data_IF_046040267741
#
_entry.id   IF_046040267741
#
_cell.length_a   1.000
_cell.length_b   1.000
_cell.length_c   1.000
_cell.angle_alpha   90.00
_cell.angle_beta   90.00
_cell.angle_gamma   90.00
#
_symmetry.space_group_name_H-M   'P 1'
#
loop_
_entity.id
_entity.type
_entity.pdbx_description
1 polymer ?
#
# COMPACT_ATOMS: atom_id res chain seq x y z
N UNK A 1 -26.65 -21.35 -14.80
CA UNK A 1 -25.89 -20.59 -16.08
C UNK A 1 -24.48 -19.63 -14.78
N UNK A 2 -23.13 -19.46 -15.57
CA UNK A 2 -22.27 -18.51 -15.07
C UNK A 2 -23.43 -17.17 -15.75
N UNK A 3 -23.50 -16.02 -15.04
CA UNK A 3 -23.95 -15.00 -16.29
C UNK A 3 -23.05 -14.79 -17.11
N UNK A 4 -21.73 -14.73 -17.05
CA UNK A 4 -20.49 -14.44 -17.77
C UNK A 4 -20.93 -15.32 -19.36
N UNK A 5 -21.36 -16.70 -19.08
CA UNK A 5 -21.23 -17.20 -20.59
C UNK A 5 -22.72 -17.02 -21.41
N UNK A 6 -23.88 -16.51 -20.68
CA UNK A 6 -25.33 -16.31 -21.34
C UNK A 6 -25.53 -14.85 -21.39
N UNK A 7 -25.20 -13.92 -20.23
CA UNK A 7 -25.49 -12.51 -20.18
C UNK A 7 -25.04 -11.58 -21.05
N UNK A 8 -23.42 -11.63 -20.94
CA UNK A 8 -22.31 -10.46 -21.35
C UNK A 8 -22.59 -11.06 -23.08
N UNK A 9 -22.14 -12.41 -23.51
CA UNK A 9 -22.01 -12.11 -25.00
C UNK A 9 -23.47 -11.68 -25.88
N UNK A 10 -24.35 -11.81 -25.06
CA UNK A 10 -25.19 -11.09 -25.38
C UNK A 10 -26.29 -10.09 -25.46
N UNK A 11 -25.37 -9.31 -24.22
CA UNK A 11 -25.58 -7.42 -23.79
C UNK A 11 -25.43 -6.18 -24.59
N UNK A 12 -24.64 -6.69 -25.49
CA UNK A 12 -25.05 -5.87 -27.02
C UNK A 12 -26.07 -6.00 -27.68
N UNK A 13 -26.20 -6.79 -27.75
CA UNK A 13 -28.11 -6.87 -28.60
C UNK A 13 -29.09 -7.10 -28.02
N UNK A 14 -28.91 -6.47 -26.37
CA UNK A 14 -30.36 -6.17 -25.67
C UNK A 14 -30.32 -5.13 -26.13
N UNK A 15 -32.28 -4.45 -26.15
CA UNK A 15 -32.68 -3.28 -26.39
C UNK A 15 -32.35 -2.46 -24.88
N UNK A 16 -32.54 -1.58 -25.29
CA UNK A 16 -32.49 -0.59 -23.83
C UNK A 16 -33.56 -0.46 -23.03
N UNK A 17 -34.67 -0.94 -22.80
CA UNK A 17 -35.48 -1.18 -22.29
C UNK A 17 -35.59 -2.87 -21.28
N UNK A 18 -34.98 -3.65 -22.48
CA UNK A 18 -34.81 -4.81 -21.98
C UNK A 18 -33.16 -4.79 -20.67
N UNK A 19 -32.13 -4.01 -20.94
CA UNK A 19 -31.39 -3.59 -20.03
C UNK A 19 -31.66 -3.04 -18.87
N UNK A 20 -33.02 -1.91 -18.76
CA UNK A 20 -33.09 -1.51 -17.71
C UNK A 20 -33.61 -2.11 -16.89
N UNK A 21 -34.76 -3.19 -17.28
CA UNK A 21 -35.23 -4.07 -16.13
C UNK A 21 -34.70 -4.58 -15.72
N UNK A 22 -33.76 -5.57 -16.09
CA UNK A 22 -33.05 -6.58 -15.81
C UNK A 22 -31.80 -6.13 -14.92
N UNK A 23 -31.19 -4.95 -14.84
CA UNK A 23 -30.31 -4.65 -13.91
C UNK A 23 -30.28 -4.43 -12.73
N UNK A 24 -31.66 -4.12 -11.91
CA UNK A 24 -32.34 -4.12 -10.58
C UNK A 24 -32.45 -5.47 -9.86
N UNK A 25 -32.81 -6.74 -11.06
CA UNK A 25 -33.20 -8.00 -10.39
C UNK A 25 -31.74 -8.73 -10.74
N UNK A 26 -30.84 -8.61 -11.37
CA UNK A 26 -29.26 -9.26 -11.34
C UNK A 26 -28.38 -8.57 -10.24
N UNK A 27 -28.87 -6.65 -9.91
CA UNK A 27 -28.03 -5.71 -8.62
C UNK A 27 -28.58 -6.59 -7.44
N UNK A 28 -30.00 -7.15 -7.20
CA UNK A 28 -30.63 -7.76 -5.88
C UNK A 28 -29.53 -8.86 -5.93
N UNK A 29 -29.96 -10.26 -6.66
CA UNK A 29 -29.04 -10.89 -7.05
C UNK A 29 -27.37 -10.69 -6.51
N UNK A 30 -26.75 -10.27 -6.98
CA UNK A 30 -25.32 -10.25 -6.91
C UNK A 30 -25.36 -9.91 -4.94
N UNK A 31 -25.90 -8.66 -5.03
CA UNK A 31 -25.84 -8.12 -3.51
C UNK A 31 -26.18 -9.50 -2.76
N UNK A 32 -27.00 -10.01 -2.93
CA UNK A 32 -27.65 -11.26 -2.05
C UNK A 32 -26.58 -12.33 -2.07
N UNK A 33 -25.55 -12.60 -3.14
CA UNK A 33 -24.43 -13.40 -3.17
C UNK A 33 -22.94 -12.65 -2.62
N UNK A 34 -22.78 -11.64 -2.70
CA UNK A 34 -21.89 -10.73 -2.10
C UNK A 34 -22.03 -10.73 -0.12
N UNK A 35 -23.01 -10.63 -0.18
CA UNK A 35 -23.48 -10.58 1.50
C UNK A 35 -23.62 -12.05 2.21
N UNK A 36 -24.21 -13.33 1.34
CA UNK A 36 -23.66 -14.65 1.91
C UNK A 36 -22.43 -15.07 1.17
N UNK A 37 -21.47 -14.67 0.55
CA UNK A 37 -19.99 -15.15 0.42
C UNK A 37 -19.11 -15.17 1.60
N UNK A 38 -18.82 -16.67 1.19
CA UNK A 38 -18.09 -16.96 2.58
C UNK A 38 -16.39 -18.12 1.61
N UNK A 39 -15.45 -17.99 2.37
CA UNK A 39 -14.16 -18.44 1.90
C UNK A 39 -14.32 -20.16 1.73
N UNK A 40 -15.31 -20.30 2.46
CA UNK A 40 -15.37 -22.20 2.35
C UNK A 40 -16.41 -22.85 1.37
N UNK A 41 -17.66 -21.51 0.98
CA UNK A 41 -18.61 -22.46 0.11
C UNK A 41 -17.98 -21.74 -1.33
N UNK A 42 -17.45 -20.05 -1.59
CA UNK A 42 -17.04 -19.68 -2.20
C UNK A 42 -16.29 -20.52 -3.42
N UNK A 43 -16.90 -21.02 -4.22
CA UNK A 43 -15.54 -21.56 -5.43
C UNK A 43 -15.16 -20.43 -6.21
N UNK A 44 -14.90 -19.98 -7.53
CA UNK A 44 -14.61 -18.80 -7.99
C UNK A 44 -15.50 -17.68 -8.17
N UNK A 45 -15.92 -17.34 -7.06
CA UNK A 45 -16.81 -16.04 -7.19
C UNK A 45 -16.26 -14.74 -8.05
N UNK A 46 -15.15 -14.79 -8.34
CA UNK A 46 -14.69 -13.93 -9.28
C UNK A 46 -14.87 -13.90 -11.41
N UNK A 47 -15.11 -15.34 -11.32
CA UNK A 47 -15.59 -15.90 -12.43
C UNK A 47 -17.10 -15.30 -12.77
N UNK A 48 -17.52 -15.05 -11.60
CA UNK A 48 -19.55 -14.53 -11.73
C UNK A 48 -19.69 -13.34 -11.80
N UNK A 49 -18.60 -12.56 -10.94
CA UNK A 49 -18.78 -11.09 -10.50
C UNK A 49 -17.95 -10.58 -11.67
N UNK A 50 -16.76 -11.12 -12.23
CA UNK A 50 -16.17 -9.89 -12.70
C UNK A 50 -16.93 -9.33 -14.31
N UNK A 51 -17.15 -10.46 -15.02
CA UNK A 51 -18.37 -10.03 -16.28
C UNK A 51 -19.62 -9.37 -16.04
N UNK A 52 -20.30 -10.04 -14.57
CA UNK A 52 -21.09 -8.80 -14.89
C UNK A 52 -20.94 -7.41 -13.63
N UNK A 53 -19.57 -7.27 -13.45
CA UNK A 53 -19.12 -5.91 -13.19
C UNK A 53 -19.09 -4.76 -14.65
N UNK A 54 -18.68 -5.66 -15.76
CA UNK A 54 -18.89 -5.04 -17.06
C UNK A 54 -20.43 -4.29 -17.51
N UNK A 55 -21.33 -4.94 -17.10
CA UNK A 55 -22.34 -4.62 -17.54
C UNK A 55 -23.72 -3.35 -16.68
N UNK A 56 -22.82 -3.55 -15.10
CA UNK A 56 -23.48 -2.85 -14.41
C UNK A 56 -23.32 -1.13 -14.59
N UNK A 57 -24.00 -0.29 -14.53
CA UNK A 57 -23.90 0.90 -14.07
C UNK A 57 -22.48 1.36 -12.86
N UNK A 58 -21.78 2.83 -13.22
CA UNK A 58 -20.91 2.83 -11.85
C UNK A 58 -21.18 2.49 -10.71
N UNK A 59 -22.54 3.84 -10.09
CA UNK A 59 -23.40 3.83 -9.32
C UNK A 59 -23.76 1.95 -7.95
N UNK A 60 -23.99 1.53 -9.33
CA UNK A 60 -24.21 0.20 -8.74
C UNK A 60 -23.21 -0.78 -8.41
N UNK A 61 -22.41 -0.33 -9.37
CA UNK A 61 -20.90 -1.13 -9.03
C UNK A 61 -20.12 -0.56 -8.12
N UNK A 62 -19.91 0.28 -7.48
CA UNK A 62 -19.55 0.62 -6.34
C UNK A 62 -20.24 -0.01 -5.03
N UNK A 63 -21.25 0.27 -5.08
CA UNK A 63 -22.32 0.15 -3.96
C UNK A 63 -22.18 -1.39 -3.89
N UNK A 64 -22.11 -2.53 -4.96
CA UNK A 64 -21.95 -4.01 -4.81
C UNK A 64 -20.62 -4.21 -4.16
N UNK A 65 -19.41 -3.71 -4.74
CA UNK A 65 -18.23 -3.89 -3.99
C UNK A 65 -18.26 -3.00 -2.66
N UNK A 66 -18.59 -2.04 -2.35
CA UNK A 66 -18.26 -2.11 -1.03
C UNK A 66 -18.89 -3.03 -0.05
N UNK A 67 -20.31 -3.09 -0.01
CA UNK A 67 -20.81 -4.24 0.76
C UNK A 67 -20.34 -5.87 0.53
N UNK A 68 -19.72 -5.94 -0.61
CA UNK A 68 -18.52 -7.21 -0.57
C UNK A 68 -17.44 -7.09 0.31
N UNK A 69 -16.81 -6.17 -0.25
CA UNK A 69 -15.38 -5.62 0.84
C UNK A 69 -16.10 -5.69 2.03
N UNK A 70 -17.21 -5.18 2.76
CA UNK A 70 -17.31 -5.11 4.00
C UNK A 70 -17.91 -6.37 4.74
N UNK A 71 -17.91 -7.21 3.81
CA UNK A 71 -18.07 -9.41 4.41
C UNK A 71 -16.82 -9.55 4.08
N UNK A 72 -15.70 -9.17 2.93
CA UNK A 72 -14.50 -9.48 3.20
C UNK A 72 -13.51 -9.55 4.59
N UNK A 73 -14.01 -8.28 4.73
CA UNK A 73 -13.32 -7.65 5.90
C UNK A 73 -13.88 -8.45 7.62
N UNK A 74 -14.95 -8.96 7.11
CA UNK A 74 -15.37 -9.72 8.36
C UNK A 74 -14.80 -11.08 8.29
N UNK A 75 -14.82 -11.64 6.99
CA UNK A 75 -13.75 -13.00 7.11
C UNK A 75 -12.40 -13.04 7.40
N UNK A 76 -12.02 -11.93 7.10
CA UNK A 76 -10.22 -11.63 7.91
C UNK A 76 -10.42 -11.52 9.18
N UNK A 77 -11.42 -11.14 9.69
CA UNK A 77 -11.58 -10.70 10.70
C UNK A 77 -11.71 -12.19 12.10
N UNK A 78 -12.55 -13.31 11.32
CA UNK A 78 -12.92 -13.94 11.72
C UNK A 78 -12.11 -15.11 11.68
N UNK A 79 -11.47 -15.27 10.71
CA UNK A 79 -11.58 -16.72 10.15
C UNK A 79 -9.65 -16.64 9.94
N UNK A 80 -8.86 -15.23 9.39
CA UNK A 80 -7.62 -15.39 9.34
C UNK A 80 -7.04 -14.75 10.57
N UNK A 81 -6.05 -15.78 11.27
CA UNK A 81 -5.19 -15.81 12.33
C UNK A 81 -3.69 -15.89 12.06
N UNK A 82 -3.27 -15.01 11.90
CA UNK A 82 -1.41 -14.70 12.07
C UNK A 82 -0.89 -15.50 12.79
N UNK A 83 -0.38 -16.21 13.18
CA UNK A 83 0.67 -17.49 13.61
C UNK A 83 1.70 -17.92 13.14
N UNK A 84 2.81 -17.35 13.40
CA UNK A 84 4.33 -17.30 13.15
C UNK A 84 4.70 -18.69 13.02
N UNK A 85 4.28 -19.67 13.59
CA UNK A 85 4.28 -21.32 13.81
C UNK A 85 3.24 -22.43 12.86
N UNK A 86 2.39 -21.48 12.51
CA UNK A 86 1.18 -22.44 11.79
C UNK A 86 0.22 -21.73 11.15
N UNK A 87 0.69 -20.98 9.43
CA UNK A 87 0.20 -19.73 8.81
C UNK A 87 -1.15 -20.45 8.77
N UNK A 88 -2.26 -20.14 8.23
CA UNK A 88 -3.74 -20.68 7.85
C UNK A 88 -3.93 -19.57 6.94
N UNK A 89 -3.52 -19.69 5.53
CA UNK A 89 -3.31 -18.87 4.27
C UNK A 89 -4.75 -19.04 3.50
N UNK A 90 -5.07 -20.36 3.91
CA UNK A 90 -6.47 -20.71 2.69
C UNK A 90 -7.40 -19.78 2.67
N UNK A 91 -7.89 -19.29 3.85
CA UNK A 91 -9.26 -18.24 3.89
C UNK A 91 -8.47 -16.73 2.90
N UNK A 92 -7.60 -16.26 3.15
CA UNK A 92 -6.36 -14.65 2.55
C UNK A 92 -6.49 -15.55 1.41
N UNK A 93 -6.04 -16.30 0.80
CA UNK A 93 -5.74 -16.55 -0.63
C UNK A 93 -7.04 -16.36 -1.24
N UNK A 94 -8.42 -17.22 -0.49
CA UNK A 94 -8.78 -16.54 -1.60
C UNK A 94 -9.77 -15.28 -1.65
N UNK A 95 -9.44 -14.55 -0.56
CA UNK A 95 -9.80 -13.17 -0.46
C UNK A 95 -8.97 -12.30 -1.41
N UNK A 96 -7.50 -12.59 -1.97
CA UNK A 96 -7.06 -11.94 -2.18
C UNK A 96 -6.88 -12.47 -3.65
N UNK A 97 -7.52 -13.41 -3.73
CA UNK A 97 -7.77 -13.65 -5.69
C UNK A 97 -9.66 -12.77 -5.86
N UNK A 98 -9.52 -12.34 -5.38
CA UNK A 98 -10.48 -10.80 -5.26
C UNK A 98 -10.12 -10.06 -5.59
N UNK A 99 -8.69 -9.54 -5.40
CA UNK A 99 -7.92 -8.18 -5.65
C UNK A 99 -8.22 -7.65 -7.54
N UNK A 100 -8.04 -8.97 -8.28
CA UNK A 100 -8.52 -8.74 -9.42
C UNK A 100 -9.74 -7.82 -10.39
N UNK A 101 -10.64 -8.09 -9.15
CA UNK A 101 -12.03 -7.54 -9.43
C UNK A 101 -12.51 -5.88 -8.80
N UNK A 102 -11.51 -5.86 -7.57
CA UNK A 102 -11.55 -4.92 -6.59
C UNK A 102 -10.31 -3.69 -7.15
N UNK A 103 -11.31 -2.43 -7.01
CA UNK A 103 -9.89 -1.37 -7.12
C UNK A 103 -9.12 -1.72 -5.93
N UNK A 104 -8.05 -1.13 -6.51
CA UNK A 104 -6.73 -1.52 -5.38
C UNK A 104 -7.00 -0.88 -4.15
N UNK A 105 -7.81 0.21 -3.92
CA UNK A 105 -7.76 1.32 -3.11
C UNK A 105 -8.58 0.17 -1.80
N UNK A 106 -9.88 -0.61 -2.76
CA UNK A 106 -10.33 -0.81 -1.57
C UNK A 106 -9.86 -2.22 -0.67
N UNK A 107 -8.98 -2.95 -1.76
CA UNK A 107 -8.32 -3.88 -1.58
C UNK A 107 -6.86 -3.63 -0.56
N UNK A 108 -6.51 -2.44 -0.52
CA UNK A 108 -5.70 -1.87 0.05
C UNK A 108 -6.29 -1.19 1.84
N UNK A 109 -7.29 -0.62 1.57
CA UNK A 109 -8.27 -0.04 2.88
C UNK A 109 -8.75 -1.45 3.26
N UNK A 110 -9.11 -2.59 2.81
CA UNK A 110 -9.57 -3.82 3.44
C UNK A 110 -7.93 -4.72 4.07
N UNK A 111 -6.91 -4.51 4.08
CA UNK A 111 -5.73 -5.15 4.45
C UNK A 111 -5.39 -4.64 5.65
N UNK A 112 -4.96 -2.68 5.64
CA UNK A 112 -5.03 -2.06 6.32
C UNK A 112 -5.93 -1.88 7.63
N UNK A 113 -6.90 -2.31 7.42
CA UNK A 113 -8.11 -2.15 8.78
C UNK A 113 -8.14 -3.77 9.27
N UNK A 114 -8.03 -4.66 8.42
CA UNK A 114 -8.36 -5.88 9.10
C UNK A 114 -7.12 -6.64 8.89
N UNK A 115 -6.33 -6.55 8.24
CA UNK A 115 -4.94 -7.75 8.35
C UNK A 115 -3.80 -7.08 8.87
N UNK A 116 -3.26 -5.96 8.46
CA UNK A 116 -1.77 -5.29 8.72
C UNK A 116 -1.53 -5.31 10.35
N UNK A 117 -3.08 -4.50 10.96
CA UNK A 117 -2.96 -4.78 12.80
C UNK A 117 -2.69 -5.98 13.21
N UNK A 118 -3.44 -7.09 12.85
CA UNK A 118 -3.37 -8.12 13.68
C UNK A 118 -1.75 -9.07 13.01
N UNK A 119 -1.38 -8.70 11.89
CA UNK A 119 -0.29 -9.32 10.99
C UNK A 119 1.20 -8.38 12.40
N UNK A 120 0.85 -7.30 12.22
CA UNK A 120 2.46 -6.16 12.79
C UNK A 120 2.01 -6.39 14.62
N UNK A 121 1.23 -6.86 15.17
CA UNK A 121 0.91 -7.65 16.53
C UNK A 121 1.30 -8.45 16.55
N UNK A 122 1.23 -9.61 15.66
CA UNK A 122 2.33 -11.03 15.75
C UNK A 122 3.40 -10.55 15.77
N UNK A 123 3.99 -9.95 14.54
CA UNK A 123 5.43 -9.46 14.68
C UNK A 123 6.20 -8.92 15.75
N UNK A 124 5.36 -7.98 16.29
CA UNK A 124 6.11 -7.24 17.79
C UNK A 124 6.27 -7.98 18.97
N UNK A 125 5.27 -9.55 18.42
CA UNK A 125 5.01 -10.10 20.07
C UNK A 125 6.60 -10.90 19.75
N UNK A 126 6.57 -11.41 18.66
CA UNK A 126 7.79 -12.42 18.41
C UNK A 126 9.12 -11.54 18.17
N UNK A 127 9.26 -10.43 18.03
CA UNK A 127 10.37 -9.56 18.50
C UNK A 127 10.58 -9.28 19.85
N UNK A 128 9.66 -9.14 20.58
CA UNK A 128 9.65 -9.22 22.30
C UNK A 128 9.90 -10.83 22.92
N UNK A 129 9.90 -11.41 22.55
CA UNK A 129 9.99 -12.82 22.43
C UNK A 129 10.90 -13.46 22.20
N UNK A 130 11.53 -13.44 21.07
CA UNK A 130 12.83 -13.68 20.48
C UNK A 130 14.16 -13.42 21.05
N UNK A 131 15.14 -14.68 21.08
CA UNK A 131 16.90 -14.47 21.43
C UNK A 131 17.62 -13.85 20.01
N UNK A 132 18.65 -13.51 20.14
CA UNK A 132 19.50 -12.93 19.20
C UNK A 132 19.53 -13.80 18.18
N UNK A 133 19.05 -15.45 17.95
CA UNK A 133 19.38 -16.15 17.24
C UNK A 133 17.83 -16.23 16.31
N UNK A 134 16.94 -15.89 16.51
CA UNK A 134 15.86 -16.02 16.31
C UNK A 134 15.53 -15.26 15.20
N UNK A 135 16.42 -14.52 15.07
CA UNK A 135 16.60 -13.12 13.73
C UNK A 135 16.65 -13.47 12.58
N UNK A 136 17.04 -14.30 12.14
CA UNK A 136 17.00 -15.11 10.76
C UNK A 136 15.40 -15.35 10.47
N UNK A 137 15.01 -16.15 11.09
CA UNK A 137 13.41 -16.42 11.13
C UNK A 137 12.81 -15.77 10.68
N UNK A 138 12.63 -14.68 12.03
CA UNK A 138 12.22 -13.43 11.50
C UNK A 138 11.93 -12.74 10.38
N UNK A 139 13.64 -12.44 10.29
CA UNK A 139 13.39 -11.82 8.77
C UNK A 139 12.81 -12.52 7.35
N UNK A 140 13.36 -14.08 7.65
CA UNK A 140 12.57 -15.16 6.54
C UNK A 140 10.79 -15.18 6.88
N UNK A 141 10.41 -15.04 7.43
CA UNK A 141 8.63 -14.53 7.78
C UNK A 141 8.35 -13.57 7.08
N UNK A 142 9.25 -12.32 7.23
CA UNK A 142 8.57 -11.31 6.85
C UNK A 142 8.84 -11.07 5.36
N UNK A 143 9.63 -11.71 5.05
CA UNK A 143 10.33 -11.52 3.59
C UNK A 143 9.33 -12.28 2.81
N UNK A 144 8.33 -13.79 3.37
CA UNK A 144 7.43 -14.83 3.30
C UNK A 144 6.09 -13.61 2.79
N UNK A 145 6.09 -13.59 3.87
CA UNK A 145 4.78 -12.44 3.67
C UNK A 145 4.28 -11.10 2.43
N UNK A 146 5.67 -10.62 2.67
CA UNK A 146 5.91 -9.50 1.52
C UNK A 146 6.08 -10.07 0.33
N UNK A 147 6.72 -11.40 -0.06
CA UNK A 147 6.71 -11.93 -1.26
C UNK A 147 5.08 -13.14 -1.66
N UNK A 148 4.49 -12.97 -0.27
CA UNK A 148 3.10 -13.74 -1.14
C UNK A 148 2.07 -12.50 -1.09
N UNK A 149 2.12 -11.48 -0.38
CA UNK A 149 1.01 -10.18 -0.87
C UNK A 149 1.46 -9.79 -2.19
N UNK A 150 2.40 -9.50 -2.20
CA UNK A 150 3.04 -8.94 -3.63
C UNK A 150 2.74 -9.40 -4.87
N UNK A 151 2.57 -10.79 -4.82
CA UNK A 151 2.23 -11.90 -5.55
C UNK A 151 0.64 -11.58 -6.25
N UNK A 152 -0.20 -11.01 -5.68
CA UNK A 152 -1.43 -11.31 -5.69
C UNK A 152 -1.61 -8.90 -5.83
N UNK A 153 -0.89 -8.52 -5.34
CA UNK A 153 -1.86 -7.12 -5.37
C UNK A 153 -0.64 -6.49 -6.61
N UNK A 154 0.68 -6.77 -6.78
CA UNK A 154 1.51 -6.27 -7.69
C UNK A 154 2.44 -5.58 -6.44
N UNK A 155 3.73 -5.74 -7.27
CA UNK A 155 5.05 -5.34 -6.82
C UNK A 155 5.09 -3.46 -6.44
N UNK A 156 4.25 -2.98 -7.56
CA UNK A 156 4.71 -1.75 -6.98
C UNK A 156 3.56 -1.11 -6.28
N UNK A 157 2.61 -1.70 -5.51
CA UNK A 157 1.48 -0.73 -4.94
C UNK A 157 1.96 0.09 -3.57
N UNK A 158 1.97 1.19 -4.03
CA UNK A 158 2.37 1.85 -2.91
C UNK A 158 1.65 2.11 -1.64
N UNK A 159 0.42 1.62 -1.16
CA UNK A 159 -0.26 1.53 -0.34
C UNK A 159 0.28 0.33 0.58
N UNK A 160 0.51 -0.48 0.20
CA UNK A 160 0.74 -1.66 0.50
C UNK A 160 2.76 -1.89 0.97
N UNK A 161 3.28 -1.46 0.22
CA UNK A 161 4.68 -1.59 0.47
C UNK A 161 4.74 -0.12 1.69
N UNK A 162 3.87 0.70 1.79
CA UNK A 162 4.00 1.59 3.26
C UNK A 162 4.04 0.57 4.36
N UNK A 163 2.83 -0.09 4.56
CA UNK A 163 2.78 -0.99 5.86
C UNK A 163 3.74 -1.97 5.94
N UNK A 164 4.29 -2.50 4.99
CA UNK A 164 5.90 -3.02 4.99
C UNK A 164 7.06 -2.38 5.26
N UNK A 165 7.08 -1.35 5.12
CA UNK A 165 7.97 0.06 5.70
C UNK A 165 7.98 -0.09 7.39
N UNK A 166 6.64 0.19 7.54
CA UNK A 166 6.34 1.01 9.10
C UNK A 166 6.81 -0.43 9.79
N UNK A 167 6.52 -1.75 9.55
CA UNK A 167 6.85 -2.95 10.17
C UNK A 167 8.52 -3.43 9.87
N UNK A 168 9.11 -2.99 8.99
CA UNK A 168 10.37 -2.78 8.72
C UNK A 168 11.29 -1.88 9.84
N UNK A 169 10.26 -0.81 10.21
CA UNK A 169 11.21 0.50 11.02
C UNK A 169 10.76 -0.28 12.57
N UNK A 170 9.61 -0.99 12.99
CA UNK A 170 9.58 -1.82 14.02
C UNK A 170 10.24 -2.90 14.18
N UNK A 171 11.01 -3.44 13.25
CA UNK A 171 12.39 -4.26 13.46
C UNK A 171 13.39 -4.21 14.00
N UNK A 172 13.67 -2.69 13.75
CA UNK A 172 14.46 -2.18 13.42
C UNK A 172 14.76 -0.92 15.21
N UNK A 173 13.51 -0.95 15.16
CA UNK A 173 13.16 -0.47 16.95
C UNK A 173 13.41 -1.05 17.45
N UNK A 174 12.93 -2.56 17.73
CA UNK A 174 12.83 -4.01 18.62
C UNK A 174 14.22 -4.08 19.12
N UNK A 175 14.84 -3.64 18.05
CA UNK A 175 16.53 -4.27 17.97
C UNK A 175 17.41 -3.45 18.87
N UNK A 176 16.76 -1.66 19.18
CA UNK A 176 17.50 -0.93 18.95
C UNK A 176 17.20 0.04 20.39
N UNK A 177 16.21 -0.22 20.83
CA UNK A 177 15.18 0.15 22.00
C UNK A 177 15.55 -0.77 23.14
N UNK A 178 15.87 -0.32 24.56
CA UNK A 178 15.81 -0.68 25.82
C UNK A 178 13.81 -1.36 25.83
N UNK A 179 13.77 -2.26 26.55
CA UNK A 179 12.03 -2.69 26.36
C UNK A 179 11.00 -2.08 26.69
N UNK A 180 11.29 -1.07 27.37
CA UNK A 180 10.57 0.08 28.27
C UNK A 180 10.03 1.15 26.99
N UNK A 181 10.64 1.64 26.32
CA UNK A 181 10.84 2.36 25.61
C UNK A 181 10.23 2.31 23.98
N UNK A 182 10.12 0.97 24.01
CA UNK A 182 9.47 0.31 22.78
C UNK A 182 8.04 -0.14 22.89
N UNK A 183 7.69 -0.05 24.01
CA UNK A 183 5.95 -0.29 24.76
C UNK A 183 5.69 1.01 24.28
N UNK A 184 6.17 1.86 24.84
CA UNK A 184 5.58 3.67 24.36
C UNK A 184 5.16 4.02 22.83
N UNK A 185 6.34 3.13 22.33
CA UNK A 185 6.46 4.13 20.62
C UNK A 185 4.99 3.03 19.93
N UNK A 186 4.63 2.07 20.21
CA UNK A 186 3.52 1.13 19.28
C UNK A 186 2.86 0.90 19.79
N UNK A 187 2.20 0.87 21.08
CA UNK A 187 0.88 0.55 22.08
C UNK A 187 -0.60 1.54 21.60
N UNK A 188 0.21 2.61 20.80
CA UNK A 188 -0.92 3.71 20.30
C UNK A 188 -1.38 3.03 18.92
N UNK A 189 -0.67 3.00 18.40
CA UNK A 189 -0.64 2.23 16.34
C UNK A 189 -0.99 1.24 16.41
N UNK A 190 -1.18 0.06 16.95
CA UNK A 190 -2.38 -1.21 16.90
C UNK A 190 -3.28 -0.89 17.27
N UNK A 191 -3.79 0.22 18.36
CA UNK A 191 -5.34 -0.27 18.96
C UNK A 191 -5.97 0.92 18.35
N UNK A 192 -5.38 1.60 17.34
CA UNK A 192 -5.71 2.51 16.38
C UNK A 192 -6.62 1.38 14.68
N UNK A 193 -6.81 0.01 14.67
CA UNK A 193 -7.55 -0.38 14.40
C UNK A 193 -8.34 -0.23 13.08
N UNK A 194 -8.15 0.72 12.41
CA UNK A 194 -9.48 1.18 11.40
C UNK A 194 -10.54 0.48 11.16
N UNK A 195 -11.75 -0.12 11.04
CA UNK A 195 -12.36 -0.37 10.50
C UNK A 195 -12.02 -0.64 8.97
N UNK A 196 -12.22 -1.16 7.97
CA UNK A 196 -12.52 -1.23 6.38
C UNK A 196 -12.96 0.31 6.08
N UNK A 197 -13.59 0.29 6.60
CA UNK A 197 -14.92 1.73 6.91
C UNK A 197 -14.57 2.75 6.51
N UNK A 198 -13.48 3.11 7.87
CA UNK A 198 -12.59 3.95 8.19
C UNK A 198 -11.58 4.45 7.39
N UNK A 199 -10.94 3.16 7.28
CA UNK A 199 -9.46 3.38 6.69
C UNK A 199 -9.59 3.77 4.98
N UNK A 200 -10.89 3.04 4.29
CA UNK A 200 -11.50 3.46 3.08
C UNK A 200 -11.99 4.68 3.10
N UNK A 201 -12.06 5.68 4.07
CA UNK A 201 -13.00 7.32 4.10
C UNK A 201 -11.59 8.16 4.08
N UNK A 202 -10.77 7.37 4.90
CA UNK A 202 -8.93 7.86 4.31
C UNK A 202 -8.50 8.04 3.51
N UNK A 203 -8.08 6.83 2.50
CA UNK A 203 -7.40 6.66 1.66
C UNK A 203 -8.33 7.46 0.33
N UNK A 204 -9.41 7.41 0.54
CA UNK A 204 -9.86 8.23 -0.82
C UNK A 204 -9.82 9.72 -0.53
N UNK A 205 -9.61 10.63 0.77
CA UNK A 205 -8.75 11.56 1.11
C UNK A 205 -7.70 12.25 0.76
N UNK A 206 -7.05 11.38 0.43
CA UNK A 206 -5.97 11.87 0.14
C UNK A 206 -5.59 10.93 -1.53
N UNK A 207 -6.71 10.62 -2.23
CA UNK A 207 -6.66 10.76 -3.57
C UNK A 207 -6.54 12.12 -3.90
N UNK A 208 -5.90 12.64 -5.42
CA UNK A 208 -6.32 14.30 -5.65
C UNK A 208 -7.84 13.76 -6.41
N UNK A 209 -8.42 15.15 -6.07
CA UNK A 209 -10.03 15.01 -6.66
C UNK A 209 -9.62 14.42 -7.97
N UNK A 210 -11.00 13.27 -8.63
CA UNK A 210 -10.57 12.80 -9.87
C UNK A 210 -11.14 14.08 -10.70
N UNK A 211 -10.72 15.01 -11.90
CA UNK A 211 -11.26 15.84 -12.51
C UNK A 211 -12.10 15.25 -12.84
N UNK A 212 -13.36 15.61 -12.67
CA UNK A 212 -14.65 15.83 -13.44
C UNK A 212 -14.85 15.41 -14.83
N UNK A 213 -14.80 14.00 -15.41
CA UNK A 213 -14.95 14.39 -17.31
C UNK A 213 -16.05 15.32 -17.35
N UNK A 214 -16.14 16.78 -17.90
CA UNK A 214 -17.00 17.26 -18.46
C UNK A 214 -17.25 16.49 -20.03
N UNK A 215 -18.47 15.95 -20.17
CA UNK A 215 -18.51 15.45 -21.62
C UNK A 215 -18.14 16.34 -22.68
N UNK A 216 -17.57 16.61 -23.13
CA UNK A 216 -17.11 16.82 -24.56
C UNK A 216 -17.14 15.70 -25.72
N UNK A 217 -18.77 16.20 -26.44
CA UNK A 217 -18.91 15.80 -27.60
C UNK A 217 -17.88 15.38 -29.46
N UNK A 218 -17.84 14.49 -29.88
CA UNK A 218 -17.18 14.01 -30.94
C UNK A 218 -16.44 14.86 -31.83
N UNK A 219 -15.11 14.86 -32.04
CA UNK A 219 -15.48 14.62 -33.65
C UNK A 219 -14.34 13.96 -34.06
N UNK A 220 -14.56 13.07 -35.11
CA UNK A 220 -13.63 12.08 -36.26
C UNK A 220 -12.24 12.41 -36.50
N UNK A 221 -11.27 11.34 -36.51
CA UNK A 221 -10.26 11.74 -37.53
C UNK A 221 -9.41 10.00 -37.66
N UNK A 222 -9.45 9.50 -38.89
CA UNK A 222 -9.49 8.32 -38.93
C UNK A 222 -7.22 7.78 -39.42
N UNK A 223 -7.18 6.70 -39.71
CA UNK A 223 -6.32 6.01 -40.70
C UNK A 223 -5.25 5.28 -40.27
N UNK A 224 -5.41 3.69 -40.29
CA UNK A 224 -4.14 2.89 -40.54
C UNK A 224 -2.68 3.01 -39.88
N UNK A 225 -1.73 2.22 -39.13
CA UNK A 225 -1.81 0.54 -39.51
C UNK A 225 -0.07 -0.11 -39.54
N UNK A 226 0.01 -1.32 -38.81
CA UNK A 226 0.58 -2.03 -39.73
C UNK A 226 1.00 -3.47 -38.33
N UNK A 227 1.08 -4.51 -39.07
CA UNK A 227 1.70 -5.85 -38.73
C UNK A 227 3.15 -5.67 -38.15
N UNK A 228 4.18 -6.64 -37.70
CA UNK A 228 4.13 -7.62 -36.49
C UNK A 228 5.74 -8.17 -36.46
N UNK A 229 5.78 -9.44 -35.86
CA UNK A 229 7.00 -9.87 -35.71
C UNK A 229 8.13 -9.53 -34.79
N UNK A 230 8.81 -10.74 -34.56
CA UNK A 230 9.28 -12.03 -33.98
C UNK A 230 10.84 -11.98 -33.88
N UNK A 231 10.73 -12.66 -32.10
CA UNK A 231 12.23 -13.05 -32.27
C UNK A 231 12.47 -13.39 -30.97
N UNK A 232 13.19 -14.35 -29.93
CA UNK A 232 13.64 -14.91 -29.22
C UNK A 232 15.00 -15.37 -29.13
N UNK A 233 16.15 -15.13 -28.97
CA UNK A 233 16.39 -16.20 -27.37
C UNK A 233 17.16 -15.70 -26.33
N UNK A 234 17.00 -17.09 -25.92
CA UNK A 234 17.48 -16.82 -24.25
C UNK A 234 19.06 -16.90 -24.45
N UNK A 235 19.51 -16.62 -22.80
CA UNK A 235 20.75 -17.02 -21.52
C UNK A 235 20.12 -17.25 -20.53
N UNK A 236 20.72 -18.31 -20.04
CA UNK A 236 20.96 -19.16 -18.41
C UNK A 236 21.87 -18.13 -17.11
N UNK A 237 21.11 -18.00 -16.05
CA UNK A 237 21.56 -18.22 -14.70
C UNK A 237 23.28 -17.58 -14.25
N UNK A 238 22.83 -16.41 -13.55
CA UNK A 238 24.04 -16.51 -12.56
C UNK A 238 23.36 -15.15 -12.14
N UNK A 239 22.44 -15.00 -10.97
CA UNK A 239 21.90 -13.77 -9.90
C UNK A 239 21.56 -14.53 -8.61
N UNK A 240 21.78 -15.69 -8.11
CA UNK A 240 20.75 -16.45 -7.11
C UNK A 240 21.34 -16.03 -5.71
N UNK A 241 22.62 -15.08 -5.60
CA UNK A 241 23.61 -14.84 -4.14
C UNK A 241 23.80 -13.38 -4.26
N UNK A 242 23.38 -12.96 -5.27
CA UNK A 242 23.87 -11.20 -4.67
C UNK A 242 22.57 -10.00 -4.64
N UNK A 243 21.63 -10.63 -4.60
CA UNK A 243 20.16 -9.98 -4.25
C UNK A 243 20.02 -9.95 -2.82
N UNK A 244 20.59 -10.42 -2.07
CA UNK A 244 19.66 -10.47 -0.68
C UNK A 244 20.31 -9.59 -0.06
N UNK A 245 21.10 -8.80 -0.26
CA UNK A 245 22.33 -7.81 0.35
C UNK A 245 21.67 -6.01 0.54
N UNK A 246 21.03 -6.10 -0.81
CA UNK A 246 21.04 -4.67 -1.24
C UNK A 246 19.73 -4.69 -1.39
N UNK A 247 18.75 -5.00 -0.76
CA UNK A 247 16.58 -4.98 -0.99
C UNK A 247 16.36 -4.83 1.02
N UNK A 248 17.63 -4.08 1.61
CA UNK A 248 17.05 -4.01 3.26
C UNK A 248 17.18 -2.61 3.92
N UNK A 249 16.87 -1.58 2.65
CA UNK A 249 16.98 -0.17 3.32
C UNK A 249 15.26 0.50 3.28
N UNK A 250 14.97 0.81 4.16
CA UNK A 250 13.78 1.67 4.42
C UNK A 250 14.16 3.16 3.77
N UNK A 251 13.42 3.50 2.93
CA UNK A 251 13.96 4.97 2.37
C UNK A 251 14.82 5.80 3.05
N UNK A 252 14.35 5.49 4.76
CA UNK A 252 15.09 6.50 5.55
C UNK A 252 16.78 6.13 5.28
N UNK A 253 16.77 4.57 5.70
CA UNK A 253 18.02 4.52 5.05
C UNK A 253 19.05 4.76 3.67
N UNK A 254 18.01 4.54 2.77
CA UNK A 254 18.46 5.25 1.76
C UNK A 254 18.87 7.02 1.80
N UNK A 255 18.14 7.60 2.54
CA UNK A 255 18.65 8.88 2.93
C UNK A 255 20.21 9.24 4.07
N UNK A 256 20.05 8.15 5.00
CA UNK A 256 20.90 7.79 5.74
C UNK A 256 22.32 7.72 5.37
N UNK A 257 22.49 6.75 4.53
CA UNK A 257 23.59 6.81 3.78
C UNK A 257 24.10 7.41 2.96
N UNK A 258 22.69 8.59 1.99
CA UNK A 258 23.20 9.02 1.11
C UNK A 258 24.00 10.46 2.14
N UNK A 259 23.54 10.41 3.09
CA UNK A 259 24.15 11.50 4.24
C UNK A 259 25.17 11.23 5.02
N UNK A 260 25.39 9.99 5.33
CA UNK A 260 26.90 9.68 5.56
C UNK A 260 27.59 9.32 4.29
N UNK A 261 27.15 8.97 3.02
CA UNK A 261 28.45 9.36 1.48
C UNK A 261 28.85 10.49 1.83
N UNK A 262 27.85 11.59 2.25
CA UNK A 262 27.82 13.03 1.64
C UNK A 262 28.53 14.10 3.15
N UNK A 263 29.02 12.84 4.09
CA UNK A 263 29.42 13.78 5.30
C UNK A 263 28.74 14.30 6.05
N UNK A 264 27.63 14.40 5.60
CA UNK A 264 25.73 15.37 6.77
C UNK A 264 25.41 14.46 7.75
N UNK A 265 25.11 15.33 8.48
CA UNK A 265 24.59 13.88 9.67
C UNK A 265 23.32 14.18 9.51
N UNK A 266 22.41 12.71 9.90
CA UNK A 266 20.97 12.75 9.29
C UNK A 266 20.61 12.41 10.71
N UNK A 267 20.07 13.10 11.73
CA UNK A 267 19.41 12.71 13.20
C UNK A 267 17.99 12.92 13.64
N UNK A 268 17.33 11.45 14.26
CA UNK A 268 16.17 11.80 14.37
C UNK A 268 15.29 13.22 15.69
N UNK A 269 14.81 13.68 15.24
CA UNK A 269 13.97 14.66 16.35
C UNK A 269 12.88 14.01 17.20
N UNK A 270 13.44 13.59 18.09
CA UNK A 270 12.70 12.78 19.18
C UNK A 270 11.64 13.59 19.93
N UNK A 271 10.89 13.08 20.16
CA UNK A 271 8.98 13.57 20.24
C UNK A 271 7.87 14.66 19.30
N UNK A 272 9.08 14.54 17.79
CA UNK A 272 8.71 15.86 17.11
C UNK A 272 7.60 15.56 15.78
N UNK A 273 6.31 15.18 15.47
CA UNK A 273 5.87 14.95 14.60
C UNK A 273 5.11 15.88 14.04
N UNK A 274 4.82 15.80 12.29
CA UNK A 274 3.92 17.04 11.89
C UNK A 274 2.83 15.71 11.55
N UNK A 275 1.88 15.92 11.61
CA UNK A 275 0.55 14.95 10.92
C UNK A 275 0.54 13.57 11.56
N UNK A 276 1.37 13.12 12.05
CA UNK A 276 1.05 11.54 12.55
C UNK A 276 2.73 11.16 11.69
N UNK A 277 3.89 11.94 10.95
CA UNK A 277 4.84 11.89 10.50
C UNK A 277 6.21 11.88 11.45
N UNK A 278 7.00 11.32 11.46
CA UNK A 278 8.36 11.41 12.09
C UNK A 278 9.59 12.63 11.64
N UNK A 279 9.54 13.45 12.44
CA UNK A 279 10.72 14.69 11.99
C UNK A 279 12.05 13.92 12.48
N UNK A 280 12.88 14.59 10.93
CA UNK A 280 14.20 14.00 11.28
C UNK A 280 15.25 15.47 10.95
N UNK A 281 16.08 15.70 11.19
CA UNK A 281 17.40 16.78 11.06
C UNK A 281 18.30 16.27 10.39
N UNK A 282 18.00 16.59 8.82
CA UNK A 282 19.80 16.71 7.87
C UNK A 282 20.40 17.48 7.57
N UNK A 283 21.66 17.58 8.49
CA UNK A 283 22.13 18.61 8.57
C UNK A 283 21.66 20.35 9.34
N UNK A 284 20.95 19.94 9.95
CA UNK A 284 20.46 20.93 10.40
C UNK A 284 18.98 21.86 9.79
N UNK A 285 18.69 20.94 8.61
CA UNK A 285 17.24 21.22 8.25
C UNK A 285 16.59 20.25 8.56
N UNK A 286 14.84 20.65 9.04
CA UNK A 286 13.98 19.65 9.41
C UNK A 286 13.13 19.15 8.46
N UNK A 287 13.29 17.50 8.30
CA UNK A 287 12.63 17.28 6.99
C UNK A 287 12.10 15.74 7.41
N UNK A 288 10.69 15.48 6.90
CA UNK A 288 9.67 14.48 6.97
C UNK A 288 10.13 13.30 5.88
N UNK A 289 9.91 12.03 6.23
CA UNK A 289 9.80 11.32 5.06
C UNK A 289 8.68 10.55 4.84
N UNK A 290 8.08 10.58 3.09
CA UNK A 290 6.76 10.03 2.86
C UNK A 290 6.82 9.57 1.52
N UNK A 291 6.24 8.28 1.35
CA UNK A 291 6.14 7.78 0.49
C UNK A 291 7.43 7.92 -0.63
N UNK A 292 8.48 7.33 -0.23
CA UNK A 292 9.95 7.67 -0.78
C UNK A 292 10.34 8.95 -1.23
N UNK A 293 9.99 9.74 -0.60
CA UNK A 293 10.09 11.54 -0.96
C UNK A 293 10.16 12.27 0.21
N UNK A 294 11.27 12.93 0.40
CA UNK A 294 12.02 13.61 1.67
C UNK A 294 11.30 15.02 1.40
N UNK A 295 10.33 15.22 2.12
CA UNK A 295 9.99 17.41 2.47
C UNK A 295 10.73 17.57 3.36
N UNK A 296 11.06 18.59 3.36
CA UNK A 296 11.53 19.93 3.43
C UNK A 296 11.31 21.11 4.31
N UNK A 297 10.95 22.08 5.16
CA UNK A 297 10.46 23.06 5.79
C UNK A 297 11.04 24.31 4.95
N UNK A 298 10.61 24.81 4.37
CA UNK A 298 11.28 26.05 3.71
C UNK A 298 10.71 27.48 4.27
N UNK A 299 10.09 27.18 4.67
CA UNK A 299 9.29 28.19 5.93
C UNK A 299 8.07 27.85 6.57
N UNK A 300 8.18 28.48 8.25
CA UNK A 300 7.72 27.60 9.34
C UNK A 300 6.11 27.28 8.44
N UNK A 301 6.00 25.77 8.17
CA UNK A 301 4.82 24.91 8.22
C UNK A 301 4.29 25.18 6.22
N UNK A 302 5.39 25.43 5.58
CA UNK A 302 5.52 25.43 4.31
C UNK A 302 6.89 24.14 3.76
N UNK A 303 6.09 22.61 4.00
CA UNK A 303 6.89 21.82 2.80
C UNK A 303 6.91 21.44 1.85
N UNK A 304 8.24 21.06 1.02
CA UNK A 304 7.93 20.54 0.19
C UNK A 304 8.87 19.70 -0.31
N UNK A 305 8.11 18.52 -1.20
CA UNK A 305 8.90 17.65 -1.64
C UNK A 305 10.75 18.04 -2.59
N UNK A 306 11.50 17.47 -2.10
CA UNK A 306 12.70 17.68 -2.49
C UNK A 306 13.60 16.63 -2.83
N UNK A 307 14.85 16.36 -3.70
CA UNK A 307 15.44 15.42 -4.10
C UNK A 307 16.74 15.29 -3.20
N UNK A 308 17.48 14.35 -3.13
CA UNK A 308 18.58 13.91 -1.83
C UNK A 308 19.37 15.14 -2.27
N UNK A 309 20.00 15.03 -4.05
CA UNK A 309 20.99 16.27 -4.03
C UNK A 309 20.30 17.78 -3.74
N UNK A 310 19.42 18.11 -4.07
CA UNK A 310 19.20 19.47 -4.19
C UNK A 310 18.51 19.41 -2.42
N UNK A 311 18.32 18.85 -1.55
CA UNK A 311 18.62 18.81 -0.13
C UNK A 311 19.82 19.30 0.21
N UNK A 312 20.78 18.68 -0.18
CA UNK A 312 22.06 18.76 -0.16
C UNK A 312 22.59 20.22 -0.15
N UNK A 313 22.48 20.71 -1.70
CA UNK A 313 22.88 22.08 -1.61
C UNK A 313 22.24 22.79 -1.36
N UNK A 314 20.94 22.60 -0.55
CA UNK A 314 20.08 23.59 0.67
C UNK A 314 21.30 23.69 1.95
N UNK A 315 21.51 22.42 2.07
CA UNK A 315 21.84 22.70 3.62
C UNK A 315 23.62 23.12 3.74
N UNK A 316 24.25 23.27 2.53
CA UNK A 316 25.15 23.76 2.30
C UNK A 316 25.13 25.61 2.15
N UNK A 317 24.42 25.92 1.58
CA UNK A 317 23.95 27.11 1.07
C UNK A 317 23.64 27.66 3.14
N UNK A 318 22.62 26.90 3.72
CA UNK A 318 22.33 27.46 4.56
C UNK A 318 23.07 27.99 5.68
N UNK A 319 24.40 26.67 5.67
CA UNK A 319 25.30 27.00 6.24
C UNK A 319 26.55 28.29 6.15
N UNK A 320 26.46 28.30 4.82
CA UNK A 320 27.00 29.63 4.11
C UNK A 320 26.50 30.66 4.54
N UNK A 321 25.15 30.92 4.75
CA UNK A 321 24.55 32.05 5.35
C UNK A 321 24.76 32.26 6.69
N UNK A 322 24.78 31.34 7.47
CA UNK A 322 24.86 31.16 8.84
C UNK A 322 26.46 31.65 9.49
N UNK A 323 27.07 31.37 8.31
CA UNK A 323 28.62 31.79 9.05
C UNK A 323 29.02 33.43 8.27
N UNK A 324 28.49 33.60 7.45
CA UNK A 324 28.45 34.94 7.03
C UNK A 324 27.73 35.94 7.70
N UNK A 325 27.41 35.37 8.50
CA UNK A 325 26.31 36.83 9.94
C UNK A 325 26.62 36.55 10.81
N UNK A 326 27.59 35.67 11.25
CA UNK A 326 28.64 35.88 12.53
C UNK A 326 29.88 36.65 12.31
N UNK A 327 30.63 36.89 11.15
CA UNK A 327 31.46 37.80 11.00
C UNK A 327 31.27 39.07 11.44
N UNK A 328 30.47 39.71 10.94
CA UNK A 328 29.71 41.34 11.21
C UNK A 328 29.60 42.24 12.08
N UNK A 329 29.92 41.38 13.41
CA UNK A 329 29.43 42.00 14.87
C UNK A 329 30.71 42.57 15.53
N UNK A 330 32.16 42.69 14.99
CA UNK A 330 33.09 43.13 15.80
C UNK A 330 33.83 43.52 14.61
N UNK A 331 33.32 45.36 14.75
CA UNK A 331 34.41 46.69 15.07
C UNK A 331 33.44 47.62 15.71
#
# INVERSE_FOLDING_TARGET
GRPGHWLVPWWPYLESYAKTSLIPGLSRKLGQMAEGWSAERSGNFHDVIEPCLSILGAKVRVSLLSRFASRLAAQLRTHVKVNPADQQLNVLEKILTCAKVFPSVHMAALLKGEFFPMWKQALYQWIRTSDAGANSDLVRWYEGWKKFLCSYLGSDDALILDEFSDALDLMHQGRSLPETDFHQTWEPVVMQASSYSAMLELLKAHLPPTPAIKTSKSSNGTVNGSRADGGEPGGSSSYSASFSEHMMHSFKDVVDAFAQRNGEPFLLKHGRFLDGKQLYSFSGVTVYLDLDVVHHEVAKGDWRPVGLEDLLVWCRQARKSKKGTAGSGGK
#
